data_IF_681094862589
#
_entry.id   IF_681094862589
#
_cell.length_a   1.000
_cell.length_b   1.000
_cell.length_c   1.000
_cell.angle_alpha   90.00
_cell.angle_beta   90.00
_cell.angle_gamma   90.00
#
_symmetry.space_group_name_H-M   'P 1'
#
loop_
_entity.id
_entity.type
_entity.pdbx_description
1 polymer ?
#
# COMPACT_ATOMS: atom_id res chain seq x y z
N UNK A 1 22.07 -39.27 15.53
CA UNK A 1 21.43 -38.43 14.52
C UNK A 1 21.46 -38.02 13.43
N UNK A 2 20.20 -38.24 12.25
CA UNK A 2 20.88 -38.52 10.68
C UNK A 2 20.43 -36.78 10.48
N UNK A 3 21.74 -36.18 9.84
CA UNK A 3 21.09 -35.23 9.26
C UNK A 3 19.68 -35.13 9.15
N UNK A 4 19.66 -33.47 9.49
CA UNK A 4 17.97 -33.02 9.63
C UNK A 4 17.86 -32.81 7.30
N UNK A 5 17.34 -33.49 6.30
CA UNK A 5 17.46 -33.06 5.40
C UNK A 5 17.08 -31.54 5.24
N UNK A 6 17.63 -30.86 4.28
CA UNK A 6 17.43 -29.44 3.96
C UNK A 6 15.85 -29.02 3.10
N UNK A 7 14.79 -30.03 2.80
CA UNK A 7 13.71 -29.99 2.75
C UNK A 7 12.99 -30.36 3.78
N UNK A 8 13.26 -30.43 4.71
CA UNK A 8 12.66 -30.36 5.98
C UNK A 8 12.72 -29.32 7.35
N UNK A 9 13.74 -28.68 7.34
CA UNK A 9 13.66 -27.54 7.65
C UNK A 9 13.04 -26.37 6.88
N UNK A 10 12.51 -26.65 5.69
CA UNK A 10 11.72 -25.53 5.02
C UNK A 10 9.59 -25.89 4.78
N UNK A 11 9.81 -26.85 5.18
CA UNK A 11 8.15 -27.43 5.25
C UNK A 11 7.36 -26.43 5.58
N UNK A 12 7.39 -25.94 6.98
CA UNK A 12 6.73 -25.11 7.48
C UNK A 12 6.49 -23.70 6.53
N UNK A 13 7.57 -23.57 5.41
CA UNK A 13 7.67 -22.36 5.49
C UNK A 13 6.81 -22.20 3.73
N UNK A 14 7.46 -23.63 3.14
CA UNK A 14 6.47 -23.69 1.63
C UNK A 14 5.16 -23.88 2.15
N UNK A 15 4.43 -25.01 3.24
CA UNK A 15 3.19 -24.95 3.50
C UNK A 15 2.20 -23.16 3.64
N UNK A 16 3.10 -22.67 4.31
CA UNK A 16 2.59 -20.77 3.93
C UNK A 16 2.81 -20.37 2.70
N UNK A 17 3.89 -20.35 1.93
CA UNK A 17 3.78 -19.79 0.64
C UNK A 17 3.27 -20.53 -0.49
N UNK A 18 3.07 -21.88 -0.59
CA UNK A 18 2.23 -22.25 -1.97
C UNK A 18 0.97 -22.73 -1.56
N UNK A 19 0.75 -23.06 -2.97
CA UNK A 19 -1.25 -23.58 -2.94
C UNK A 19 -0.66 -25.19 -2.81
N UNK A 20 -2.05 -25.85 -1.80
CA UNK A 20 -2.09 -27.03 -1.09
C UNK A 20 -1.48 -27.92 -1.95
N UNK A 21 -2.00 -27.99 -3.31
CA UNK A 21 -1.80 -29.03 -4.83
C UNK A 21 0.30 -28.83 -4.73
N UNK A 22 0.52 -27.92 -4.98
CA UNK A 22 2.07 -27.81 -5.14
C UNK A 22 2.37 -28.15 -4.02
N UNK A 23 2.39 -27.98 -2.80
CA UNK A 23 2.74 -28.36 -1.53
C UNK A 23 2.75 -30.03 -1.71
N UNK A 24 1.65 -30.02 -2.02
CA UNK A 24 1.35 -31.78 -1.69
C UNK A 24 2.07 -32.63 -2.70
N UNK A 25 2.71 -32.15 -3.90
CA UNK A 25 3.59 -32.85 -5.22
C UNK A 25 4.80 -32.52 -4.37
N UNK A 26 4.97 -31.05 -3.89
CA UNK A 26 6.35 -31.41 -3.73
C UNK A 26 6.98 -31.96 -2.57
N UNK A 27 5.85 -32.39 -1.27
CA UNK A 27 6.29 -32.87 -0.04
C UNK A 27 6.39 -34.66 -0.75
N UNK A 28 5.45 -35.60 -1.06
CA UNK A 28 5.10 -36.70 -1.60
C UNK A 28 6.06 -37.37 -3.15
N UNK A 29 6.49 -36.55 -3.77
CA UNK A 29 7.74 -36.32 -4.38
C UNK A 29 8.82 -35.53 -4.88
N UNK A 30 9.62 -35.01 -4.02
CA UNK A 30 9.99 -34.13 -4.67
C UNK A 30 11.48 -34.11 -6.01
N UNK A 31 11.12 -34.28 -7.18
CA UNK A 31 11.36 -34.27 -8.21
C UNK A 31 11.90 -32.76 -8.90
N UNK A 32 12.72 -32.97 -9.61
CA UNK A 32 13.19 -31.68 -10.60
C UNK A 32 12.72 -30.44 -10.57
N UNK A 33 11.57 -31.43 -11.49
CA UNK A 33 10.44 -30.54 -12.13
C UNK A 33 9.42 -30.02 -11.71
N UNK A 34 9.33 -30.60 -10.01
CA UNK A 34 8.51 -29.98 -9.32
C UNK A 34 9.23 -28.89 -8.40
N UNK A 35 10.24 -29.27 -8.28
CA UNK A 35 10.76 -28.15 -7.46
C UNK A 35 11.13 -26.91 -8.92
N UNK A 36 11.23 -26.99 -10.14
CA UNK A 36 11.23 -25.61 -11.15
C UNK A 36 10.11 -24.99 -11.04
N UNK A 37 8.99 -25.75 -10.67
CA UNK A 37 7.47 -25.68 -11.19
C UNK A 37 7.63 -24.81 -9.43
N UNK A 38 7.65 -24.73 -8.46
CA UNK A 38 7.59 -24.53 -7.09
C UNK A 38 8.33 -22.96 -7.14
N UNK A 39 9.90 -23.01 -7.48
CA UNK A 39 10.42 -21.83 -7.96
C UNK A 39 10.08 -21.23 -9.35
N UNK A 40 9.60 -21.19 -10.06
CA UNK A 40 8.65 -20.44 -10.72
C UNK A 40 7.21 -19.32 -10.16
N UNK A 41 6.66 -19.85 -8.98
CA UNK A 41 5.31 -20.50 -8.24
C UNK A 41 6.09 -19.03 -7.14
N UNK A 42 7.00 -19.29 -6.54
CA UNK A 42 7.49 -18.14 -5.44
C UNK A 42 8.26 -16.76 -5.89
N UNK A 43 8.69 -17.27 -7.32
CA UNK A 43 9.33 -16.17 -7.66
C UNK A 43 8.04 -15.35 -8.39
N UNK A 44 7.30 -15.90 -9.06
CA UNK A 44 6.03 -15.09 -9.74
C UNK A 44 5.10 -14.03 -8.29
N UNK A 45 5.60 -15.10 -6.95
CA UNK A 45 4.21 -14.56 -5.88
C UNK A 45 5.73 -13.58 -5.19
N UNK A 46 6.79 -13.76 -4.96
CA UNK A 46 7.88 -12.21 -4.93
C UNK A 46 7.88 -11.32 -6.09
N UNK A 47 7.18 -10.98 -6.87
CA UNK A 47 7.35 -10.02 -7.81
C UNK A 47 5.59 -9.07 -7.42
N UNK A 48 4.71 -10.58 -7.06
CA UNK A 48 3.08 -9.91 -6.70
C UNK A 48 3.72 -9.23 -5.27
N UNK A 49 3.78 -9.76 -4.19
CA UNK A 49 3.91 -9.48 -2.98
C UNK A 49 4.68 -7.62 -2.65
N UNK A 50 5.66 -7.96 -3.71
CA UNK A 50 6.40 -6.80 -3.81
C UNK A 50 5.71 -5.75 -4.36
N UNK A 51 5.04 -5.48 -4.97
CA UNK A 51 4.20 -4.91 -5.52
C UNK A 51 2.75 -4.27 -4.77
N UNK A 52 2.54 -5.25 -3.88
CA UNK A 52 1.35 -4.91 -2.84
C UNK A 52 2.10 -4.23 -1.79
N UNK A 53 3.54 -3.81 -1.85
CA UNK A 53 4.24 -3.46 -0.59
C UNK A 53 4.69 -2.15 -0.67
N UNK A 54 4.47 -1.38 0.68
CA UNK A 54 4.91 0.66 0.14
C UNK A 54 6.40 0.59 0.16
N UNK A 55 6.81 1.28 -0.99
CA UNK A 55 7.66 1.65 -1.27
C UNK A 55 8.82 2.55 0.09
N UNK A 56 8.14 3.07 0.98
CA UNK A 56 8.86 3.50 2.29
C UNK A 56 9.22 2.09 3.13
N UNK A 57 9.14 0.97 2.82
CA UNK A 57 9.62 -0.19 3.42
C UNK A 57 10.84 -0.75 2.70
N UNK A 58 11.97 -0.16 3.62
CA UNK A 58 13.05 -0.67 2.94
C UNK A 58 13.39 -2.51 3.23
N UNK A 59 12.90 -3.15 2.14
CA UNK A 59 12.83 -4.38 1.88
C UNK A 59 14.33 -5.69 1.95
N UNK A 60 14.95 -4.60 1.80
CA UNK A 60 16.52 -5.40 1.85
C UNK A 60 17.28 -5.04 3.16
N UNK A 61 16.04 -4.33 4.08
CA UNK A 61 16.63 -4.91 5.89
C UNK A 61 15.58 -5.15 6.57
N UNK A 62 14.90 -5.90 5.95
CA UNK A 62 13.83 -6.40 7.02
C UNK A 62 13.86 -7.55 7.81
N UNK A 63 13.25 -7.78 9.03
CA UNK A 63 13.41 -8.72 9.97
C UNK A 63 12.37 -9.06 10.71
N UNK A 64 11.34 -9.62 9.79
CA UNK A 64 10.45 -9.26 10.96
C UNK A 64 9.87 -9.61 12.31
N UNK A 65 9.24 -8.64 12.72
CA UNK A 65 9.07 -8.57 14.34
C UNK A 65 9.82 -7.52 15.10
N UNK A 66 11.08 -7.27 14.35
CA UNK A 66 12.03 -6.19 14.75
C UNK A 66 11.14 -4.84 14.36
N UNK A 67 10.89 -4.04 15.60
CA UNK A 67 10.25 -2.57 15.33
C UNK A 67 11.46 -1.41 15.41
N UNK A 68 11.13 -1.12 14.41
CA UNK A 68 11.87 -0.06 13.21
C UNK A 68 11.45 1.48 13.44
N UNK A 69 11.85 2.18 13.77
CA UNK A 69 11.14 4.16 13.73
C UNK A 69 12.17 4.78 12.98
N UNK A 70 11.41 5.87 12.06
CA UNK A 70 12.97 6.69 11.66
C UNK A 70 11.79 8.38 11.47
N UNK A 71 11.77 9.17 12.18
CA UNK A 71 11.76 10.75 12.09
C UNK A 71 11.96 10.63 10.43
N UNK A 72 11.03 11.12 9.49
CA UNK A 72 10.98 11.22 7.82
C UNK A 72 10.56 13.27 8.20
N UNK A 73 10.55 14.11 6.96
CA UNK A 73 10.08 15.17 6.47
C UNK A 73 9.57 14.84 5.52
N UNK A 74 7.95 15.16 5.09
CA UNK A 74 7.92 15.21 3.57
C UNK A 74 6.44 16.42 3.53
N UNK A 75 5.61 16.12 2.23
CA UNK A 75 4.24 16.46 1.85
C UNK A 75 3.58 15.37 2.22
N UNK A 76 3.03 15.27 2.58
CA UNK A 76 1.60 14.37 2.96
C UNK A 76 0.65 14.37 2.31
N UNK A 77 0.05 13.41 1.57
CA UNK A 77 -1.01 13.65 0.86
C UNK A 77 -2.41 13.10 1.31
N UNK A 78 -3.28 13.45 1.16
CA UNK A 78 -4.74 12.49 1.84
C UNK A 78 -6.24 12.63 0.58
N UNK A 79 -6.60 12.08 -0.08
CA UNK A 79 -7.51 12.21 -1.02
C UNK A 79 -8.92 11.18 -0.81
N UNK A 80 -9.63 11.41 -0.84
CA UNK A 80 -10.98 11.17 -0.71
C UNK A 80 -11.73 10.76 -1.86
N UNK A 81 -12.50 10.03 -2.18
CA UNK A 81 -13.11 9.58 -3.56
C UNK A 81 -14.32 9.37 -3.19
N UNK A 82 -15.23 10.62 -3.27
CA UNK A 82 -16.46 10.97 -3.14
C UNK A 82 -17.52 10.06 -4.35
N UNK A 83 -18.55 9.71 -3.98
CA UNK A 83 -19.65 8.66 -5.29
C UNK A 83 -18.96 6.86 -4.81
N UNK A 84 -18.13 6.74 -4.48
CA UNK A 84 -17.40 5.61 -4.18
C UNK A 84 -18.38 4.52 -3.90
N UNK A 85 -19.51 5.10 -2.75
CA UNK A 85 -21.03 3.98 -1.66
C UNK A 85 -21.76 3.74 -3.28
N UNK A 86 -21.89 4.88 -4.07
CA UNK A 86 -23.19 4.90 -4.78
C UNK A 86 -22.59 3.94 -5.96
N UNK A 87 -21.57 4.04 -6.67
CA UNK A 87 -20.72 2.85 -7.35
C UNK A 87 -20.93 1.38 -6.63
N UNK A 88 -20.44 1.26 -5.52
CA UNK A 88 -20.68 0.19 -4.84
C UNK A 88 -22.38 -0.48 -4.90
N UNK A 89 -23.32 0.44 -4.25
CA UNK A 89 -24.29 0.34 -4.02
C UNK A 89 -24.82 -0.65 -5.62
N UNK A 90 -24.65 0.47 -6.90
CA UNK A 90 -25.05 0.50 -8.30
C UNK A 90 -24.67 -0.98 -8.99
N UNK A 91 -23.84 -1.45 -8.52
CA UNK A 91 -23.00 -2.73 -8.84
C UNK A 91 -23.44 -3.81 -8.46
N UNK A 92 -23.89 -3.75 -6.60
CA UNK A 92 -24.18 -4.95 -6.19
C UNK A 92 -25.29 -5.44 -6.32
N UNK A 93 -26.32 -5.12 -6.89
CA UNK A 93 -27.86 -5.36 -7.02
C UNK A 93 -27.58 -6.15 -8.27
N UNK A 94 -25.67 -6.60 -9.11
CA UNK A 94 -25.96 -7.42 -10.41
C UNK A 94 -25.19 -8.69 -9.99
N UNK A 95 -25.03 -9.02 -8.55
CA UNK A 95 -24.33 -10.43 -8.51
C UNK A 95 -23.00 -10.01 -9.10
N UNK A 96 -22.50 -11.47 -9.66
CA UNK A 96 -21.14 -11.10 -10.58
C UNK A 96 -20.91 -10.39 -11.76
N UNK A 97 -22.01 -9.88 -12.31
CA UNK A 97 -21.77 -9.16 -13.19
C UNK A 97 -20.93 -8.20 -12.85
N UNK A 98 -22.36 -7.45 -11.74
CA UNK A 98 -22.05 -6.04 -11.49
C UNK A 98 -20.32 -6.34 -10.63
N UNK A 99 -19.93 -7.30 -9.46
CA UNK A 99 -18.83 -7.74 -9.05
C UNK A 99 -17.86 -7.04 -9.87
N UNK A 100 -17.72 -7.82 -11.43
CA UNK A 100 -16.78 -7.71 -12.68
C UNK A 100 -16.39 -6.11 -13.02
N UNK A 101 -18.00 -5.27 -13.27
CA UNK A 101 -17.74 -3.87 -13.48
C UNK A 101 -16.90 -3.51 -12.18
N UNK A 102 -17.51 -3.36 -11.08
CA UNK A 102 -16.85 -2.57 -10.09
C UNK A 102 -15.30 -2.88 -10.34
N UNK A 103 -14.60 -4.19 -10.28
CA UNK A 103 -13.83 -4.38 -10.18
C UNK A 103 -12.52 -3.37 -11.25
N UNK A 104 -13.46 -3.87 -12.58
CA UNK A 104 -13.02 -3.28 -13.59
C UNK A 104 -12.86 -1.83 -13.77
N UNK A 105 -13.68 -0.98 -12.82
CA UNK A 105 -13.69 0.77 -12.56
C UNK A 105 -12.93 1.21 -11.13
N UNK A 106 -12.63 0.17 -10.80
CA UNK A 106 -11.42 0.21 -9.31
C UNK A 106 -10.03 0.30 -9.88
N UNK A 107 -10.08 -0.83 -10.94
CA UNK A 107 -8.69 -1.10 -11.60
C UNK A 107 -8.20 -0.41 -12.49
N UNK A 108 -8.87 0.29 -13.34
CA UNK A 108 -8.85 1.71 -13.84
C UNK A 108 -8.57 2.52 -13.08
N UNK A 109 -9.39 3.34 -12.36
CA UNK A 109 -8.74 4.29 -11.11
C UNK A 109 -7.48 4.11 -10.76
N UNK A 110 -7.62 3.47 -10.10
CA UNK A 110 -6.29 2.98 -9.05
C UNK A 110 -5.04 2.94 -9.67
N UNK A 111 -5.05 2.39 -11.02
CA UNK A 111 -3.91 2.50 -11.85
C UNK A 111 -3.91 3.71 -12.62
N UNK A 112 -4.56 4.95 -12.87
CA UNK A 112 -4.10 5.82 -13.57
C UNK A 112 -3.65 6.88 -12.28
N UNK A 113 -4.16 6.81 -10.87
CA UNK A 113 -3.75 7.40 -9.78
C UNK A 113 -2.37 6.95 -9.20
N UNK A 114 -2.38 6.00 -9.21
CA UNK A 114 -0.64 5.18 -8.91
C UNK A 114 0.39 5.68 -9.91
N UNK A 115 -0.43 5.20 -11.02
CA UNK A 115 0.71 6.12 -12.31
C UNK A 115 1.30 7.36 -12.34
N UNK A 116 0.02 7.99 -11.91
CA UNK A 116 0.29 9.95 -11.95
C UNK A 116 1.12 10.09 -10.18
N UNK A 117 0.91 9.23 -9.33
CA UNK A 117 1.82 9.41 -7.90
C UNK A 117 3.19 9.17 -8.28
N UNK A 118 3.04 7.75 -8.56
CA UNK A 118 4.83 7.45 -9.08
C UNK A 118 5.47 8.02 -9.82
N UNK A 119 5.20 8.57 -10.99
CA UNK A 119 5.52 9.46 -12.21
C UNK A 119 5.89 11.18 -11.35
N UNK A 120 5.27 11.38 -10.56
CA UNK A 120 5.44 12.31 -9.58
C UNK A 120 6.58 12.86 -8.20
N UNK A 121 7.47 11.24 -8.36
CA UNK A 121 8.20 10.20 -7.01
C UNK A 121 7.36 10.60 -6.13
N UNK A 122 6.44 10.35 -5.85
CA UNK A 122 4.92 10.17 -4.70
C UNK A 122 5.14 8.63 -4.58
N UNK A 123 5.04 8.14 -2.85
CA UNK A 123 5.28 7.15 -2.34
C UNK A 123 3.89 6.80 -1.87
N UNK A 124 2.47 5.98 -2.97
CA UNK A 124 1.32 5.49 -1.68
C UNK A 124 1.91 4.51 -0.65
N UNK A 125 1.64 5.21 0.38
CA UNK A 125 1.76 4.58 1.86
C UNK A 125 0.82 3.61 2.30
N UNK A 126 -0.21 3.84 1.62
CA UNK A 126 -1.78 2.94 1.66
C UNK A 126 -2.85 3.04 1.05
N UNK A 127 -3.86 2.50 0.87
CA UNK A 127 -5.00 3.05 0.53
C UNK A 127 -6.50 2.51 1.79
N UNK A 128 -6.76 3.69 2.37
CA UNK A 128 -7.62 3.88 3.44
C UNK A 128 -9.19 3.88 3.25
N UNK A 129 -9.71 2.41 2.93
CA UNK A 129 -11.12 2.37 2.70
C UNK A 129 -10.88 3.03 0.72
N UNK A 130 -11.66 3.92 0.51
CA UNK A 130 -11.75 5.13 -0.95
C UNK A 130 -10.93 6.05 -0.87
N UNK A 131 -9.94 6.55 0.41
CA UNK A 131 -9.22 7.24 0.69
C UNK A 131 -7.19 6.74 -0.02
N UNK A 132 -6.88 7.66 -0.47
CA UNK A 132 -5.19 7.34 -0.92
C UNK A 132 -4.02 8.35 0.06
N UNK A 133 -3.43 7.45 1.29
CA UNK A 133 -2.27 8.04 1.88
C UNK A 133 -1.34 8.02 0.49
N UNK A 134 -0.55 8.97 0.06
CA UNK A 134 0.59 9.25 -0.33
C UNK A 134 1.83 10.32 0.32
N UNK A 135 3.17 10.22 0.51
CA UNK A 135 4.25 10.55 1.16
C UNK A 135 5.31 11.13 -0.26
N UNK A 136 4.85 12.28 -0.35
CA UNK A 136 6.41 12.85 -1.15
C UNK A 136 7.72 13.24 -0.12
N UNK A 137 8.46 12.50 0.11
CA UNK A 137 9.92 12.57 1.10
C UNK A 137 10.27 13.58 0.59
N UNK A 138 10.95 14.48 1.64
CA UNK A 138 11.71 15.81 1.33
C UNK A 138 13.36 15.76 0.87
N UNK A 139 13.59 15.60 -0.33
CA UNK A 139 14.74 15.91 -1.06
C UNK A 139 15.72 16.44 -1.14
N UNK A 140 17.13 17.18 -1.25
CA UNK A 140 17.99 17.86 -1.24
C UNK A 140 17.32 19.18 -2.16
N UNK A 141 16.75 18.57 -3.68
CA UNK A 141 15.80 19.75 -4.40
C UNK A 141 14.83 20.69 -3.44
N UNK A 142 14.57 20.28 -2.07
CA UNK A 142 13.60 20.75 -1.52
C UNK A 142 12.37 21.28 -2.24
N UNK A 143 11.62 20.37 -3.03
CA UNK A 143 10.15 20.34 -4.34
C UNK A 143 9.62 18.98 -3.81
N UNK A 144 9.08 18.88 -2.60
CA UNK A 144 8.53 18.13 -1.85
C UNK A 144 6.76 18.72 -1.99
N UNK A 145 6.87 19.82 -1.67
CA UNK A 145 5.27 20.95 -1.60
C UNK A 145 4.98 20.71 -3.17
N UNK A 146 5.52 21.31 -4.22
CA UNK A 146 5.36 21.29 -5.49
C UNK A 146 5.46 20.48 -6.04
N UNK A 147 5.83 19.16 -6.21
CA UNK A 147 5.77 17.90 -6.48
C UNK A 147 4.25 17.79 -6.40
N UNK A 148 3.62 17.59 -5.14
CA UNK A 148 2.67 17.23 -4.03
C UNK A 148 1.82 17.98 -5.11
N UNK A 149 1.37 19.17 -4.84
CA UNK A 149 0.50 19.72 -5.76
C UNK A 149 0.42 19.73 -6.93
N UNK A 150 1.22 19.46 -8.04
CA UNK A 150 1.67 18.74 -9.30
C UNK A 150 0.72 17.69 -9.69
N UNK A 151 1.26 16.45 -8.57
CA UNK A 151 0.78 15.30 -8.83
C UNK A 151 -0.92 15.52 -8.55
N UNK A 152 -1.11 16.40 -7.69
CA UNK A 152 -2.84 16.37 -7.30
C UNK A 152 -3.30 17.01 -8.41
N UNK A 153 -3.21 17.90 -9.07
CA UNK A 153 -3.45 18.93 -10.49
C UNK A 153 -3.55 17.60 -11.07
N UNK A 154 -2.59 16.35 -11.61
CA UNK A 154 -3.19 15.47 -12.55
C UNK A 154 -4.11 14.74 -12.40
N UNK A 155 -4.02 14.18 -10.32
CA UNK A 155 -4.60 13.20 -10.12
C UNK A 155 -6.61 13.80 -10.30
N UNK A 156 -6.99 15.41 -10.48
CA UNK A 156 -7.96 15.96 -10.39
C UNK A 156 -7.89 15.86 -12.21
N UNK A 157 -7.24 16.06 -12.84
CA UNK A 157 -7.54 16.28 -14.69
C UNK A 157 -7.74 14.57 -14.79
N UNK A 158 -7.51 13.91 -14.41
CA UNK A 158 -7.22 12.60 -14.48
C UNK A 158 -9.11 12.08 -14.57
N UNK A 159 -9.35 12.57 -13.29
CA UNK A 159 -10.90 12.24 -12.63
C UNK A 159 -12.17 12.57 -13.96
N UNK A 160 -11.46 13.49 -14.77
CA UNK A 160 -12.37 13.47 -15.79
C UNK A 160 -12.94 12.11 -16.44
N UNK A 161 -11.78 11.21 -16.52
CA UNK A 161 -12.62 10.01 -17.08
C UNK A 161 -13.70 9.14 -16.50
N UNK A 162 -13.80 9.50 -14.84
CA UNK A 162 -14.60 9.14 -14.14
C UNK A 162 -15.85 9.63 -13.24
N UNK A 163 -15.94 10.90 -14.76
CA UNK A 163 -17.12 12.10 -13.99
C UNK A 163 -18.78 11.26 -14.57
N UNK A 164 -18.76 10.38 -15.69
CA UNK A 164 -19.71 9.75 -16.07
C UNK A 164 -19.46 8.27 -16.19
N UNK A 165 -19.68 7.20 -15.01
CA UNK A 165 -19.35 5.80 -14.90
C UNK A 165 -20.63 5.28 -15.37
N UNK A 166 -21.29 4.70 -16.37
CA UNK A 166 -21.80 4.28 -16.71
C UNK A 166 -22.29 2.74 -15.71
N UNK A 167 -23.34 2.58 -14.98
CA UNK A 167 -23.71 1.52 -14.27
C UNK A 167 -25.09 1.23 -14.64
N UNK A 168 -25.46 -0.65 -14.26
CA UNK A 168 -26.75 -0.86 -14.47
C UNK A 168 -27.56 -0.13 -13.85
N UNK A 169 -27.40 0.89 -12.39
CA UNK A 169 -28.36 1.89 -12.23
C UNK A 169 -28.75 3.44 -11.96
N UNK A 170 -27.69 3.30 -13.38
CA UNK A 170 -27.48 4.65 -14.19
C UNK A 170 -26.22 5.24 -14.17
N UNK A 171 -26.10 6.71 -14.52
CA UNK A 171 -24.59 7.26 -14.21
C UNK A 171 -24.07 7.59 -12.98
N UNK A 172 -22.96 7.59 -12.77
CA UNK A 172 -22.39 7.70 -11.33
C UNK A 172 -21.77 8.40 -11.69
N UNK A 173 -21.16 9.48 -11.02
CA UNK A 173 -20.14 10.08 -11.03
C UNK A 173 -19.08 10.04 -9.58
N UNK A 174 -17.73 9.62 -9.84
CA UNK A 174 -16.76 9.93 -8.88
C UNK A 174 -16.45 11.29 -8.63
N UNK A 175 -15.54 11.74 -8.00
CA UNK A 175 -15.29 12.93 -7.71
C UNK A 175 -13.81 12.80 -6.51
N UNK A 176 -12.76 13.53 -6.75
CA UNK A 176 -11.94 13.72 -5.59
C UNK A 176 -11.75 14.30 -5.11
N UNK A 177 -11.38 14.77 -3.86
CA UNK A 177 -10.79 15.81 -2.64
C UNK A 177 -9.68 15.33 -2.14
N UNK A 178 -8.96 16.07 -2.58
CA UNK A 178 -7.24 16.59 -2.13
C UNK A 178 -6.79 17.26 -0.85
N UNK A 179 -5.96 17.13 -0.11
CA UNK A 179 -6.03 17.80 0.74
C UNK A 179 -4.14 17.43 0.60
N UNK A 180 -3.62 18.51 1.07
CA UNK A 180 -2.01 19.02 1.02
C UNK A 180 -1.16 19.08 2.46
N UNK A 181 -0.30 18.24 3.03
CA UNK A 181 0.32 19.19 4.17
C UNK A 181 1.33 18.55 4.59
N UNK A 182 2.33 20.06 4.69
CA UNK A 182 3.61 19.65 4.91
C UNK A 182 4.42 19.89 6.10
N UNK A 183 5.04 18.44 6.87
CA UNK A 183 5.42 18.12 8.39
C UNK A 183 6.13 17.21 8.47
N UNK A 184 6.88 16.73 9.65
CA UNK A 184 7.48 16.00 10.45
C UNK A 184 6.20 14.52 10.81
N UNK A 185 6.99 13.53 10.41
CA UNK A 185 6.08 12.45 10.78
C UNK A 185 7.47 11.59 11.50
N UNK A 186 6.43 10.44 12.42
CA UNK A 186 7.58 8.72 12.42
C UNK A 186 7.10 8.34 11.83
N UNK A 187 8.02 7.26 11.16
CA UNK A 187 7.62 6.22 10.54
C UNK A 187 7.61 5.18 11.52
N UNK A 188 6.90 3.87 11.53
CA UNK A 188 6.95 2.55 12.64
C UNK A 188 6.56 1.08 11.79
N UNK A 189 7.76 0.30 12.02
CA UNK A 189 7.09 -1.07 11.34
C UNK A 189 7.04 -1.70 12.89
N UNK A 190 5.65 -2.11 12.63
CA UNK A 190 5.15 -2.68 14.45
C UNK A 190 4.12 -3.90 14.05
N UNK A 191 4.41 -4.94 15.07
CA UNK A 191 3.69 -6.39 14.75
C UNK A 191 4.59 -7.09 14.85
N UNK A 192 4.15 -8.47 14.56
CA UNK A 192 5.01 -9.73 15.17
C UNK A 192 5.56 -10.22 13.39
N UNK A 193 6.55 -11.15 13.41
CA UNK A 193 7.54 -11.93 12.40
C UNK A 193 6.23 -12.34 11.17
N UNK A 194 4.81 -12.63 11.54
CA UNK A 194 3.59 -13.36 10.81
C UNK A 194 3.13 -11.95 10.21
N UNK A 195 2.83 -10.95 10.88
CA UNK A 195 1.94 -9.80 10.80
C UNK A 195 2.29 -8.37 11.43
N UNK A 196 2.82 -8.13 10.08
CA UNK A 196 3.61 -6.73 10.15
C UNK A 196 2.57 -5.60 9.61
N UNK A 197 3.17 -4.32 10.22
CA UNK A 197 2.33 -2.97 9.90
C UNK A 197 3.29 -1.91 9.78
N UNK A 198 3.37 -0.97 8.76
CA UNK A 198 3.91 0.38 8.26
C UNK A 198 2.77 1.34 8.67
N UNK A 199 3.16 1.79 9.80
CA UNK A 199 2.56 3.18 10.25
C UNK A 199 2.80 4.25 10.67
N UNK A 200 2.36 5.48 10.27
CA UNK A 200 2.69 7.09 9.99
C UNK A 200 2.20 7.83 11.52
N UNK A 201 2.55 7.90 12.30
CA UNK A 201 2.55 8.53 13.81
C UNK A 201 2.96 10.23 13.67
N UNK A 202 2.05 11.10 13.98
CA UNK A 202 2.42 11.96 14.61
C UNK A 202 1.51 13.22 14.82
N UNK A 203 1.36 14.23 14.58
CA UNK A 203 0.51 15.44 14.70
C UNK A 203 0.16 16.08 13.19
N UNK A 204 1.06 15.98 12.38
CA UNK A 204 1.37 16.07 11.05
C UNK A 204 0.55 15.37 10.18
N UNK A 205 1.05 14.38 10.52
CA UNK A 205 -0.45 13.29 9.55
C UNK A 205 -1.75 13.73 10.14
N UNK A 206 -1.92 13.89 10.87
CA UNK A 206 -3.60 14.18 11.48
C UNK A 206 -4.00 15.37 10.73
N UNK A 207 -2.71 16.72 10.73
CA UNK A 207 -3.26 17.56 10.19
C UNK A 207 -3.28 17.62 8.72
N UNK A 208 -2.44 16.20 8.19
CA UNK A 208 -2.75 16.02 6.87
C UNK A 208 -3.86 15.64 6.61
N UNK A 209 -4.92 14.62 6.88
CA UNK A 209 -6.09 14.34 6.83
C UNK A 209 -7.46 15.35 7.21
N UNK A 210 -7.31 16.32 8.39
CA UNK A 210 -7.93 17.45 8.39
C UNK A 210 -7.44 17.98 7.23
N UNK A 211 -6.99 18.35 6.52
CA UNK A 211 -6.56 19.15 5.48
C UNK A 211 -7.38 18.69 4.15
N UNK A 212 -7.58 17.45 3.71
CA UNK A 212 -8.39 16.84 2.76
C UNK A 212 -9.63 17.18 3.36
N UNK A 213 -10.24 16.65 4.72
CA UNK A 213 -11.62 16.48 5.30
C UNK A 213 -12.24 17.81 5.16
N UNK A 214 -11.41 19.37 5.13
CA UNK A 214 -11.72 20.57 5.32
C UNK A 214 -11.86 21.50 3.79
N UNK A 215 -11.48 20.09 2.80
CA UNK A 215 -11.48 20.32 1.39
C UNK A 215 -12.89 20.66 0.71
N UNK A 216 -12.52 20.70 -1.10
CA UNK A 216 -13.71 20.56 -1.46
C UNK A 216 -13.63 19.26 -2.21
N UNK A 217 -14.88 19.05 -3.05
CA UNK A 217 -14.93 17.96 -3.95
C UNK A 217 -14.70 18.81 -5.35
N UNK A 218 -13.04 18.12 -6.02
CA UNK A 218 -12.40 18.16 -7.04
C UNK A 218 -11.56 19.81 -7.07
N UNK A 219 -11.38 19.73 -6.11
CA UNK A 219 -9.97 20.79 -5.37
C UNK A 219 -9.12 20.30 -5.12
N UNK A 220 -7.62 20.62 -4.59
CA UNK A 220 -6.94 20.31 -4.19
C UNK A 220 -6.67 21.50 -3.02
N UNK A 221 -6.92 21.39 -1.45
CA UNK A 221 -6.86 21.77 -0.59
C UNK A 221 -5.12 21.76 0.01
N UNK A 222 -5.08 23.09 0.39
CA UNK A 222 -3.36 23.18 1.60
C UNK A 222 -3.40 23.71 2.84
N UNK A 223 -2.84 23.15 3.57
CA UNK A 223 -2.74 23.56 4.82
C UNK A 223 -1.80 24.98 4.45
N UNK A 224 -2.34 25.59 5.75
CA UNK A 224 -1.29 26.93 5.48
C UNK A 224 0.20 26.96 5.54
N UNK A 225 0.62 25.68 6.60
CA UNK A 225 2.64 25.37 5.87
C UNK A 225 3.09 24.59 4.50
N UNK A 226 1.98 24.00 3.72
CA UNK A 226 1.88 23.42 2.88
C UNK A 226 1.80 25.22 1.63
N UNK A 227 0.77 25.64 1.88
CA UNK A 227 0.61 26.96 1.02
C UNK A 227 2.03 27.70 1.31
N UNK A 228 2.28 28.00 2.75
CA UNK A 228 3.49 29.22 2.69
C UNK A 228 4.97 28.25 1.55
N UNK A 229 5.41 27.29 1.37
CA UNK A 229 6.12 26.84 0.33
C UNK A 229 5.95 26.70 -1.09
N UNK A 230 4.33 26.60 -1.17
CA UNK A 230 4.15 27.21 -3.14
C UNK A 230 3.83 28.32 -3.14
N UNK A 231 3.25 29.19 -2.19
CA UNK A 231 2.82 30.64 -2.47
C UNK A 231 3.03 31.11 -3.58
N UNK A 232 4.57 31.57 -4.04
CA UNK A 232 5.21 32.26 -4.89
C UNK A 232 4.61 31.51 -6.32
N UNK A 233 4.67 30.06 -6.21
CA UNK A 233 4.64 28.94 -7.44
C UNK A 233 3.28 29.06 -8.24
N UNK A 234 2.04 28.84 -7.65
CA UNK A 234 0.83 28.63 -8.12
C UNK A 234 -0.05 29.59 -7.33
N UNK A 235 -1.46 29.80 -8.26
CA UNK A 235 -2.50 30.32 -7.38
C UNK A 235 -3.38 30.03 -6.67
N UNK A 236 -3.91 30.49 -5.88
CA UNK A 236 -5.01 29.95 -4.75
C UNK A 236 -6.05 30.86 -4.49
N UNK A 237 -7.02 30.09 -4.21
CA UNK A 237 -8.50 30.94 -3.47
C UNK A 237 -8.66 30.30 -1.97
N UNK A 238 -9.47 31.55 -1.61
CA UNK A 238 -9.83 30.97 -0.24
C UNK A 238 -10.55 30.22 0.43
N UNK A 239 -10.20 29.27 0.78
CA UNK A 239 -10.56 27.83 1.38
C UNK A 239 -11.64 28.39 2.62
N UNK A 240 -11.36 26.67 2.99
CA UNK A 240 -11.95 27.63 4.48
C UNK A 240 -10.92 28.06 5.74
N UNK A 241 -11.16 28.36 7.17
CA UNK A 241 -10.60 29.33 7.71
C UNK A 241 -9.26 28.18 7.90
N UNK A 242 -8.08 29.00 7.75
CA UNK A 242 -6.36 28.37 7.57
C UNK A 242 -6.37 27.16 6.51
N UNK A 243 -6.82 27.38 5.14
CA UNK A 243 -6.94 26.82 4.32
C UNK A 243 -6.55 27.76 2.80
N UNK A 244 -6.39 26.85 1.86
CA UNK A 244 -6.08 27.54 0.42
C UNK A 244 -6.56 26.39 -0.83
N UNK A 245 -6.74 26.81 -1.62
CA UNK A 245 -7.61 25.95 -2.63
C UNK A 245 -6.37 26.60 -3.62
N UNK A 246 -6.03 25.31 -4.65
CA UNK A 246 -5.05 25.77 -5.58
C UNK A 246 -5.84 26.11 -7.10
N UNK A 247 -5.35 26.80 -7.61
CA UNK A 247 -6.56 27.48 -9.00
C UNK A 247 -5.55 26.40 -9.84
N UNK A 248 -5.97 25.97 -10.70
CA UNK A 248 -5.73 24.94 -12.05
C UNK A 248 -5.30 25.91 -12.88
N UNK A 249 -4.17 26.90 -13.22
CA UNK A 249 -4.50 27.43 -14.59
C UNK A 249 -2.83 27.28 -15.53
N UNK A 250 -2.61 26.18 -15.06
CA UNK A 250 -1.47 25.78 -15.80
C UNK A 250 -1.54 24.88 -16.87
N UNK A 251 -0.87 25.11 -18.13
CA UNK A 251 -0.77 24.57 -19.05
C UNK A 251 -0.55 22.56 -18.92
N UNK A 252 -1.05 21.86 -19.88
CA UNK A 252 -0.64 20.44 -19.77
C UNK A 252 0.97 20.32 -19.75
N UNK A 253 1.64 20.96 -20.96
CA UNK A 253 3.47 21.44 -20.68
C UNK A 253 3.89 21.40 -19.11
N UNK A 254 3.20 22.77 -18.40
CA UNK A 254 3.64 23.13 -17.25
C UNK A 254 3.42 22.23 -16.02
N UNK A 255 2.45 21.17 -16.50
CA UNK A 255 2.22 20.24 -15.94
C UNK A 255 3.11 19.03 -16.43
N UNK A 256 3.94 18.99 -17.30
CA UNK A 256 4.53 18.02 -17.66
C UNK A 256 5.84 18.13 -18.07
N UNK A 257 6.69 17.13 -18.19
CA UNK A 257 6.83 15.76 -17.64
C UNK A 257 8.28 16.01 -17.10
N UNK A 258 8.08 15.21 -15.61
CA UNK A 258 9.23 14.95 -15.01
C UNK A 258 10.04 13.47 -15.92
N UNK A 259 11.54 13.75 -16.03
CA UNK A 259 12.07 12.94 -16.57
C UNK A 259 11.40 11.67 -15.88
N UNK A 260 10.99 10.11 -16.94
CA UNK A 260 10.50 9.14 -16.35
C UNK A 260 11.92 8.56 -16.36
N UNK A 261 12.01 8.20 -14.34
CA UNK A 261 12.96 7.53 -14.37
C UNK A 261 12.24 6.99 -13.44
N UNK A 262 12.25 5.20 -13.95
CA UNK A 262 11.44 4.64 -13.34
C UNK A 262 12.23 3.88 -12.41
N UNK A 263 11.96 4.18 -11.26
CA UNK A 263 12.46 3.46 -10.63
C UNK A 263 11.61 1.95 -9.90
N UNK A 264 12.37 1.43 -11.20
CA UNK A 264 12.57 -0.43 -11.44
C UNK A 264 12.85 -0.78 -10.23
N UNK A 265 12.81 -1.25 -8.85
CA UNK A 265 13.60 -2.11 -8.49
C UNK A 265 13.69 -3.38 -9.60
N UNK A 266 14.98 -3.02 -10.17
CA UNK A 266 15.91 -4.62 -10.34
C UNK A 266 16.05 -5.47 -9.84
N UNK A 267 14.84 -6.56 -9.90
CA UNK A 267 15.20 -7.93 -9.15
C UNK A 267 16.16 -8.29 -10.13
N UNK A 268 17.27 -9.02 -9.58
CA UNK A 268 18.01 -9.73 -10.43
C UNK A 268 17.16 -11.20 -10.91
N UNK A 269 17.83 -11.38 -12.40
CA UNK A 269 16.98 -12.36 -12.61
C UNK A 269 17.97 -13.59 -12.81
N UNK A 270 17.67 -14.13 -11.65
CA UNK A 270 18.68 -15.34 -11.36
C UNK A 270 17.77 -16.75 -12.17
N UNK A 271 17.87 -16.57 -13.46
CA UNK A 271 17.63 -17.68 -14.45
C UNK A 271 18.45 -19.26 -14.02
N UNK A 272 17.24 -20.16 -13.29
CA UNK A 272 17.50 -21.21 -13.53
C UNK A 272 18.20 -22.25 -14.44
N UNK A 273 19.71 -22.30 -14.53
CA UNK A 273 20.29 -23.05 -16.16
C UNK A 273 20.81 -24.49 -15.85
N UNK A 274 20.70 -24.82 -14.32
CA UNK A 274 21.50 -25.95 -13.72
C UNK A 274 20.22 -26.92 -13.53
N UNK A 275 19.69 -27.96 -13.74
CA UNK A 275 18.78 -28.54 -13.47
C UNK A 275 19.53 -29.80 -12.15
N UNK A 276 20.29 -29.06 -11.82
CA UNK A 276 20.96 -29.85 -9.96
C UNK A 276 20.05 -29.87 -8.91
N UNK A 277 19.38 -30.79 -8.43
CA UNK A 277 18.76 -30.28 -7.22
C UNK A 277 18.86 -30.06 -6.37
N UNK A 278 20.00 -30.04 -5.91
CA UNK A 278 20.40 -29.03 -4.92
C UNK A 278 20.64 -27.61 -4.99
N UNK A 279 20.80 -27.05 -6.28
CA UNK A 279 21.38 -25.83 -6.84
C UNK A 279 19.57 -25.22 -6.53
N UNK A 280 18.67 -25.96 -7.32
CA UNK A 280 17.13 -25.39 -7.42
C UNK A 280 16.48 -25.72 -5.24
N UNK A 281 17.16 -26.21 -5.09
CA UNK A 281 16.54 -25.81 -3.41
C UNK A 281 17.34 -25.22 -2.60
N UNK A 282 18.56 -24.62 -3.29
CA UNK A 282 19.29 -23.51 -2.73
C UNK A 282 18.27 -22.22 -2.74
N UNK A 283 18.38 -22.03 -4.05
CA UNK A 283 17.43 -21.07 -5.05
C UNK A 283 15.70 -20.74 -4.49
N UNK A 284 15.05 -22.27 -3.89
CA UNK A 284 14.10 -21.75 -3.27
C UNK A 284 14.12 -21.73 -2.11
N UNK A 285 15.14 -21.85 -1.16
CA UNK A 285 15.78 -21.27 0.16
C UNK A 285 15.52 -19.69 0.30
N UNK A 286 16.79 -19.40 -1.37
CA UNK A 286 16.93 -17.66 -1.00
C UNK A 286 15.44 -17.46 -1.67
N UNK A 287 14.68 -17.56 -2.21
CA UNK A 287 13.47 -16.57 -2.93
C UNK A 287 12.32 -16.60 -1.53
N UNK A 288 12.31 -17.83 -0.74
CA UNK A 288 11.81 -17.91 0.96
C UNK A 288 12.28 -16.87 2.12
N UNK A 289 13.64 -16.44 1.54
CA UNK A 289 14.22 -15.74 2.80
C UNK A 289 14.09 -14.11 1.92
N UNK A 290 13.35 -13.98 0.89
CA UNK A 290 13.38 -12.92 0.23
C UNK A 290 11.99 -12.29 0.17
N UNK A 291 10.77 -13.55 0.33
CA UNK A 291 9.60 -13.50 -0.01
C UNK A 291 8.75 -13.15 1.57
N UNK A 292 9.18 -14.25 2.18
CA UNK A 292 8.33 -14.22 4.23
C UNK A 292 8.49 -12.78 4.46
N UNK A 293 9.57 -11.65 4.59
CA UNK A 293 9.79 -11.05 5.09
C UNK A 293 8.68 -9.78 4.50
N UNK A 294 8.77 -9.26 3.24
CA UNK A 294 7.70 -8.46 2.46
C UNK A 294 6.13 -9.08 2.70
N UNK A 295 6.21 -10.54 2.77
CA UNK A 295 4.91 -11.42 3.09
C UNK A 295 3.92 -10.90 4.72
N UNK A 296 4.91 -10.79 5.54
CA UNK A 296 4.33 -10.31 6.61
C UNK A 296 3.57 -8.83 7.03
N UNK A 297 3.67 -8.08 5.54
CA UNK A 297 3.00 -6.56 5.47
C UNK A 297 1.49 -6.85 4.98
N UNK A 298 1.52 -8.28 4.51
CA UNK A 298 -0.13 -8.22 3.99
C UNK A 298 -0.62 -9.00 4.85
N UNK A 299 -1.95 -8.85 4.84
CA UNK A 299 -2.82 -10.16 5.96
C UNK A 299 -3.24 -11.04 4.95
N UNK A 300 -3.10 -11.98 6.09
CA UNK A 300 -3.04 -13.94 5.66
C UNK A 300 -4.27 -13.86 4.68
N UNK A 301 -5.68 -13.48 4.75
CA UNK A 301 -6.28 -13.63 3.11
C UNK A 301 -6.00 -13.22 2.51
N UNK A 302 -5.42 -11.98 2.62
CA UNK A 302 -4.96 -11.28 1.00
C UNK A 302 -3.75 -12.25 0.61
N UNK A 303 -2.88 -12.68 1.19
CA UNK A 303 -1.90 -13.33 0.64
C UNK A 303 -2.07 -14.60 0.53
N UNK A 304 -3.10 -15.56 0.78
CA UNK A 304 -3.64 -17.09 0.81
C UNK A 304 -3.91 -16.70 -0.51
N UNK A 305 -5.30 -15.27 -1.25
CA UNK A 305 -5.59 -15.10 -2.28
C UNK A 305 -4.94 -15.03 -3.63
N UNK A 306 -3.21 -14.17 -3.04
CA UNK A 306 -2.29 -13.82 -3.92
C UNK A 306 -1.53 -15.24 -3.97
N UNK A 307 -1.41 -16.24 -3.50
CA UNK A 307 -0.56 -18.14 -3.01
C UNK A 307 -1.85 -18.49 -4.31
N UNK A 308 -2.52 -18.55 -4.16
CA UNK A 308 -4.21 -19.66 -4.66
C UNK A 308 -3.78 -18.98 -6.02
N UNK A 309 -3.83 -17.69 -6.23
CA UNK A 309 -4.33 -16.58 -7.93
C UNK A 309 -2.65 -16.52 -8.40
N UNK A 310 -1.68 -16.84 -7.96
CA UNK A 310 0.00 -16.08 -8.26
C UNK A 310 0.14 -16.60 -9.75
N UNK A 311 -0.26 -17.88 -10.48
CA UNK A 311 -0.53 -18.23 -11.91
C UNK A 311 -1.18 -17.60 -12.72
N UNK A 312 -2.58 -17.30 -12.63
CA UNK A 312 -3.15 -16.50 -13.39
C UNK A 312 -3.45 -14.97 -13.03
N UNK A 313 -2.77 -14.58 -11.83
CA UNK A 313 -2.60 -12.80 -11.78
C UNK A 313 -4.02 -12.65 -11.87
N UNK A 314 -5.53 -13.22 -11.31
CA UNK A 314 -6.65 -12.96 -11.15
C UNK A 314 -7.29 -13.33 -9.91
N UNK A 315 -7.46 -12.46 -9.10
CA UNK A 315 -8.70 -12.65 -8.02
C UNK A 315 -9.95 -12.22 -8.38
N UNK A 316 -10.55 -13.31 -8.71
CA UNK A 316 -12.10 -13.18 -8.93
C UNK A 316 -12.59 -12.19 -7.63
N UNK A 317 -13.98 -11.23 -8.30
CA UNK A 317 -14.25 -10.49 -7.66
C UNK A 317 -15.48 -11.11 -6.47
N UNK A 318 -16.01 -10.77 -5.23
CA UNK A 318 -16.46 -11.74 -4.19
C UNK A 318 -17.10 -10.47 -3.70
N UNK A 319 -18.42 -10.47 -3.53
CA UNK A 319 -18.94 -9.57 -2.36
C UNK A 319 -19.51 -10.19 -1.25
N UNK A 320 -18.44 -10.42 -0.36
CA UNK A 320 -18.60 -10.72 1.00
C UNK A 320 -19.86 -9.91 1.54
N UNK A 321 -20.51 -10.69 3.11
CA UNK A 321 -21.41 -9.87 3.70
C UNK A 321 -19.97 -9.56 5.20
N UNK A 322 -19.61 -9.02 5.37
CA UNK A 322 -18.71 -9.05 6.73
C UNK A 322 -19.21 -7.95 7.84
N UNK A 323 -19.33 -8.57 9.05
CA UNK A 323 -19.28 -7.63 10.19
C UNK A 323 -17.84 -6.36 10.30
N UNK A 324 -18.50 -5.46 9.96
CA UNK A 324 -16.92 -3.98 10.00
C UNK A 324 -17.26 -3.91 11.42
N UNK A 325 -15.74 -4.16 12.23
CA UNK A 325 -15.69 -3.40 12.91
C UNK A 325 -14.08 -2.38 13.00
N UNK A 326 -14.57 -1.09 13.27
CA UNK A 326 -13.30 0.29 13.46
C UNK A 326 -12.66 0.22 14.74
N UNK A 327 -11.56 0.27 15.26
CA UNK A 327 -10.47 0.29 16.12
C UNK A 327 -9.94 1.69 15.99
N UNK A 328 -10.06 2.30 17.19
CA UNK A 328 -9.20 3.58 16.98
C UNK A 328 -8.64 3.69 18.01
N UNK A 329 -7.25 3.96 18.23
CA UNK A 329 -6.40 4.24 19.18
C UNK A 329 -6.13 6.18 19.39
N UNK A 330 -6.93 6.61 20.47
CA UNK A 330 -6.52 7.91 20.95
C UNK A 330 -5.50 7.86 21.92
N UNK A 331 -5.10 9.54 21.02
CA UNK A 331 -3.50 9.70 22.07
C UNK A 331 -2.40 9.34 21.58
N UNK A 332 -2.43 7.85 21.39
CA UNK A 332 -1.13 7.52 20.85
C UNK A 332 -0.61 7.66 19.93
N UNK A 333 -1.05 7.85 18.53
CA UNK A 333 -0.76 8.36 17.29
C UNK A 333 0.24 9.80 17.60
N UNK A 334 -0.84 10.41 18.47
CA UNK A 334 -0.50 12.21 18.98
C UNK A 334 0.83 11.92 20.43
N UNK A 335 1.32 11.22 20.94
CA UNK A 335 2.33 10.87 21.59
C UNK A 335 3.72 10.73 21.08
N UNK A 336 3.80 10.36 19.71
CA UNK A 336 5.26 10.20 18.45
C UNK A 336 5.29 11.94 19.16
N UNK A 337 5.08 12.85 18.57
CA UNK A 337 5.40 14.54 18.96
C UNK A 337 6.23 14.82 20.31
N UNK A 338 5.42 14.13 21.18
CA UNK A 338 6.29 14.05 22.49
C UNK A 338 7.45 13.47 23.21
N UNK A 339 7.73 12.22 22.05
CA UNK A 339 8.60 11.35 22.58
C UNK A 339 9.74 12.05 22.74
N UNK A 340 10.77 11.88 23.97
CA UNK A 340 12.50 12.43 24.05
C UNK A 340 12.97 11.63 23.00
N UNK A 341 14.31 11.74 22.29
CA UNK A 341 15.00 11.12 21.54
C UNK A 341 15.66 9.43 22.02
N UNK A 342 15.08 8.73 21.59
CA UNK A 342 15.21 7.55 21.94
C UNK A 342 14.19 6.56 22.79
N UNK A 343 13.09 7.70 23.14
CA UNK A 343 11.74 6.91 23.48
C UNK A 343 10.98 6.00 22.35
N UNK A 344 10.81 7.15 20.65
CA UNK A 344 10.17 6.66 19.80
C UNK A 344 10.26 5.02 19.71
N UNK A 345 11.15 4.16 19.88
CA UNK A 345 11.31 2.49 19.79
C UNK A 345 10.45 2.11 20.95
N UNK A 346 10.29 2.99 21.85
CA UNK A 346 9.37 2.37 23.26
C UNK A 346 7.90 2.68 22.82
N UNK A 347 7.25 4.15 22.09
CA UNK A 347 6.42 4.01 21.59
C UNK A 347 5.97 2.95 20.99
N UNK A 348 6.46 2.43 19.94
CA UNK A 348 6.49 2.01 18.60
C UNK A 348 6.37 0.38 19.30
N UNK A 349 7.21 0.04 20.46
CA UNK A 349 6.78 -1.28 20.73
C UNK A 349 5.51 -1.34 21.70
N UNK A 350 5.37 -0.42 22.02
CA UNK A 350 3.58 -0.54 22.98
C UNK A 350 2.66 -0.72 21.77
N UNK A 351 3.06 0.02 20.35
CA UNK A 351 2.01 0.21 19.52
C UNK A 351 1.99 -1.09 19.31
N UNK A 352 3.01 -1.79 18.71
CA UNK A 352 3.16 -3.51 17.82
C UNK A 352 2.05 -4.21 19.18
N UNK A 353 2.74 -3.78 20.83
CA UNK A 353 2.09 -5.21 21.67
C UNK A 353 0.69 -4.88 21.29
N UNK A 354 0.02 -3.67 21.72
CA UNK A 354 -1.74 -3.35 21.45
C UNK A 354 -1.84 -4.14 19.85
N UNK A 355 -1.59 -3.90 18.61
CA UNK A 355 -1.70 -4.04 17.72
C UNK A 355 -1.39 -5.87 17.10
N UNK A 356 -0.90 -6.55 18.05
CA UNK A 356 -0.53 -7.87 18.46
C UNK A 356 -1.87 -8.70 18.66
N UNK A 357 -1.51 -8.05 20.41
CA UNK A 357 -2.62 -8.66 20.86
C UNK A 357 -4.31 -8.39 20.52
N UNK A 358 -4.59 -7.40 19.73
CA UNK A 358 -6.17 -7.20 19.25
C UNK A 358 -6.01 -8.13 17.21
N UNK A 359 -4.79 -8.26 16.96
CA UNK A 359 -4.89 -9.12 15.72
C UNK A 359 -4.90 -11.00 16.22
N UNK A 360 -4.36 -11.39 17.52
CA UNK A 360 -4.65 -12.74 17.63
C UNK A 360 -5.99 -12.50 18.07
N UNK A 361 -6.72 -11.56 19.02
CA UNK A 361 -8.22 -11.60 19.39
C UNK A 361 -8.95 -11.77 17.81
N UNK A 362 -8.44 -11.03 17.00
CA UNK A 362 -9.84 -10.93 15.86
C UNK A 362 -9.48 -12.46 15.33
N UNK A 363 -8.10 -12.73 14.89
CA UNK A 363 -7.54 -13.91 14.49
C UNK A 363 -8.32 -15.54 15.05
N UNK A 364 -8.11 -15.34 16.38
CA UNK A 364 -9.07 -16.48 17.23
C UNK A 364 -10.05 -16.54 17.03
N UNK A 365 -11.35 -15.80 16.42
CA UNK A 365 -12.16 -15.90 15.72
C UNK A 365 -12.93 -15.81 14.68
N UNK A 366 -11.82 -15.82 13.84
CA UNK A 366 -12.12 -16.29 12.68
C UNK A 366 -12.13 -14.54 11.46
N UNK A 367 -11.51 -13.43 12.47
CA UNK A 367 -11.33 -12.67 11.73
C UNK A 367 -10.40 -11.67 11.10
N UNK A 368 -10.33 -10.89 10.43
CA UNK A 368 -9.28 -10.76 9.87
C UNK A 368 -8.95 -9.03 9.96
N UNK A 369 -7.64 -8.88 10.33
CA UNK A 369 -7.14 -7.02 10.98
C UNK A 369 -6.80 -6.81 9.77
N UNK A 370 -7.57 -6.46 8.50
CA UNK A 370 -7.00 -5.50 7.73
C UNK A 370 -6.25 -4.63 7.49
N UNK A 371 -6.46 -3.64 9.05
CA UNK A 371 -5.48 -2.33 9.30
C UNK A 371 -5.57 -1.80 10.71
#
# INVERSE_FOLDING_TARGET
MLPESPLTTIESRLRYLLPAEMYVAMWGNPSVDIMLEVHKHLRTLQRIVHDYTSKQIDITKLKPGDVKTEWQYGTMMFTDLAGFTKLMEANASKGEEGAENLLKQLTKYFSSMISTISMSGGELVEFTGDALLVVFPKTDRKDDAPRAVRAALRMQRAMKEFAEIETPSGIVNLKMRIGIHNGRFLTADIGTPRRMEHVLLGKDVQQAKLTESNGRNERVNLSAKAYEQVKDKFRFEAGEEGYHLVVDDLTDDQLGEYEITPLRRRMASNIVIEKDKNIVLQQIVTLLDDIEPIASFIPDPVLSLLIESAADRRIPPDFPQPTIMFIQFVGLPESADRALPGEERKLALSFSRAFSLINAAVEARGGVLKK
#
